data_IF_971308263223
#
_entry.id   IF_971308263223
#
_cell.length_a   1.000
_cell.length_b   1.000
_cell.length_c   1.000
_cell.angle_alpha   90.00
_cell.angle_beta   90.00
_cell.angle_gamma   90.00
#
_symmetry.space_group_name_H-M   'P 1'
#
loop_
_entity.id
_entity.type
_entity.pdbx_description
1 polymer ?
#
# COMPACT_ATOMS: atom_id res chain seq x y z
N UNK A 1 -35.11 -16.92 -11.69
CA UNK A 1 -34.37 -17.23 -10.87
C UNK A 1 -34.01 -16.47 -10.06
N UNK A 2 -33.76 -16.32 -8.44
CA UNK A 2 -33.63 -15.19 -7.86
C UNK A 2 -32.66 -14.48 -8.00
N UNK A 3 -32.62 -12.93 -7.87
CA UNK A 3 -31.46 -12.08 -7.67
C UNK A 3 -30.59 -12.18 -6.12
N UNK A 4 -29.54 -12.54 -6.74
CA UNK A 4 -28.88 -12.80 -5.42
C UNK A 4 -28.06 -11.41 -4.95
N UNK A 5 -28.79 -10.57 -3.71
CA UNK A 5 -28.50 -9.43 -3.50
C UNK A 5 -27.34 -8.67 -3.60
N UNK A 6 -26.48 -7.74 -4.05
CA UNK A 6 -25.08 -7.59 -4.12
C UNK A 6 -24.29 -8.21 -5.25
N UNK A 7 -24.83 -9.50 -6.00
CA UNK A 7 -24.21 -9.89 -6.97
C UNK A 7 -24.74 -9.33 -8.35
N UNK A 8 -24.12 -9.11 -9.06
CA UNK A 8 -24.94 -7.77 -10.67
C UNK A 8 -24.07 -8.86 -11.76
N UNK A 9 -24.20 -9.82 -12.98
CA UNK A 9 -23.48 -10.35 -14.01
C UNK A 9 -23.71 -9.41 -15.23
N UNK A 10 -22.61 -8.87 -15.95
CA UNK A 10 -22.64 -8.37 -16.84
C UNK A 10 -22.37 -8.99 -17.81
N UNK A 11 -23.46 -9.09 -19.13
CA UNK A 11 -23.29 -10.17 -20.43
C UNK A 11 -22.38 -9.45 -21.36
N UNK A 12 -21.70 -9.65 -22.12
CA UNK A 12 -20.82 -10.02 -23.74
C UNK A 12 -22.16 -9.19 -25.02
N UNK A 13 -21.94 -9.09 -26.12
CA UNK A 13 -22.60 -8.57 -26.89
C UNK A 13 -22.69 -10.16 -27.07
N UNK A 14 -22.58 -11.36 -27.10
CA UNK A 14 -23.40 -12.49 -27.47
C UNK A 14 -24.19 -12.90 -26.44
N UNK A 15 -24.30 -12.31 -25.59
CA UNK A 15 -25.17 -12.58 -24.17
C UNK A 15 -24.39 -13.67 -23.28
N UNK A 16 -23.50 -13.88 -23.30
CA UNK A 16 -22.86 -15.09 -22.54
C UNK A 16 -22.21 -13.82 -20.98
N UNK A 17 -21.71 -14.27 -19.76
CA UNK A 17 -21.61 -13.59 -18.93
C UNK A 17 -19.73 -13.82 -18.89
N UNK A 18 -19.68 -12.19 -18.58
CA UNK A 18 -18.51 -11.61 -18.83
C UNK A 18 -17.19 -10.64 -17.60
N UNK A 19 -18.72 -10.13 -16.85
CA UNK A 19 -18.28 -9.86 -15.78
C UNK A 19 -18.86 -9.88 -14.48
N UNK A 20 -18.62 -9.92 -13.45
CA UNK A 20 -19.56 -10.05 -12.07
C UNK A 20 -19.17 -8.62 -11.74
N UNK A 21 -19.87 -7.91 -11.06
CA UNK A 21 -20.09 -6.93 -9.97
C UNK A 21 -20.17 -7.84 -8.32
N UNK A 22 -19.30 -7.62 -7.35
CA UNK A 22 -19.96 -8.00 -6.17
C UNK A 22 -19.73 -7.27 -5.04
N UNK A 23 -20.88 -7.21 -4.10
CA UNK A 23 -20.71 -6.17 -2.97
C UNK A 23 -19.61 -6.71 -1.80
N UNK A 24 -18.36 -5.73 -1.56
CA UNK A 24 -17.58 -6.24 -1.28
C UNK A 24 -18.09 -6.13 0.50
N UNK A 25 -19.21 -5.34 0.93
CA UNK A 25 -19.66 -5.48 2.35
C UNK A 25 -20.13 -6.69 2.94
N UNK A 26 -20.76 -7.20 1.48
CA UNK A 26 -21.66 -8.37 2.12
C UNK A 26 -20.72 -9.81 1.44
N UNK A 27 -19.77 -9.40 0.70
CA UNK A 27 -19.28 -10.64 0.25
C UNK A 27 -17.79 -10.76 0.10
N UNK A 28 -17.20 -9.63 0.88
CA UNK A 28 -15.55 -9.03 0.43
C UNK A 28 -14.45 -10.27 1.23
N UNK A 29 -15.14 -10.99 2.36
CA UNK A 29 -14.21 -11.72 3.09
C UNK A 29 -14.40 -13.37 2.55
N UNK A 30 -15.45 -13.64 2.01
CA UNK A 30 -15.65 -14.41 1.55
C UNK A 30 -14.83 -14.91 0.04
N UNK A 31 -14.55 -14.01 -1.07
CA UNK A 31 -13.78 -13.47 -2.05
C UNK A 31 -12.73 -13.16 -1.92
N UNK A 32 -12.69 -12.46 -0.49
CA UNK A 32 -10.73 -12.15 -0.27
C UNK A 32 -9.84 -13.36 -0.50
N UNK A 33 -9.82 -14.65 -0.35
CA UNK A 33 -9.04 -15.41 -0.55
C UNK A 33 -8.96 -15.49 -2.38
N UNK A 34 -9.80 -15.41 -2.99
CA UNK A 34 -9.76 -15.84 -4.14
C UNK A 34 -8.73 -14.23 -4.86
N UNK A 35 -9.14 -13.28 -4.17
CA UNK A 35 -8.42 -11.56 -4.66
C UNK A 35 -7.14 -11.98 -4.83
N UNK A 36 -6.50 -12.44 -3.19
CA UNK A 36 -5.73 -12.21 -2.91
C UNK A 36 -4.51 -13.76 -4.02
N UNK A 37 -4.99 -14.66 -4.20
CA UNK A 37 -4.38 -15.34 -5.40
C UNK A 37 -4.18 -14.68 -6.43
N UNK A 38 -4.94 -13.47 -6.80
CA UNK A 38 -5.34 -12.94 -8.25
C UNK A 38 -4.12 -12.01 -7.96
N UNK A 39 -3.60 -11.49 -6.80
CA UNK A 39 -2.88 -10.54 -6.43
C UNK A 39 -3.44 -8.92 -6.70
N UNK A 40 -4.87 -9.41 -6.09
CA UNK A 40 -5.74 -7.69 -5.65
C UNK A 40 -5.76 -8.00 -4.58
N UNK A 41 -5.58 -7.12 -3.63
CA UNK A 41 -5.60 -6.41 -2.57
C UNK A 41 -6.79 -5.46 -2.01
N UNK A 42 -7.57 -6.36 -1.04
CA UNK A 42 -8.84 -5.24 -0.43
C UNK A 42 -8.74 -4.36 0.24
N UNK A 43 -7.31 -4.65 0.99
CA UNK A 43 -7.28 -3.59 1.85
C UNK A 43 -6.79 -2.32 1.46
N UNK A 44 -7.65 -1.34 1.64
CA UNK A 44 -7.25 -0.07 1.22
C UNK A 44 -5.79 0.07 1.84
N UNK A 45 -5.08 0.06 1.32
CA UNK A 45 -3.38 -0.21 1.73
C UNK A 45 -2.47 0.91 1.19
N UNK A 46 -3.25 2.21 1.26
CA UNK A 46 -2.49 3.69 1.42
C UNK A 46 -1.79 3.54 2.94
N UNK A 47 -2.61 3.17 3.54
CA UNK A 47 -1.82 2.68 4.85
C UNK A 47 -1.12 1.47 5.21
N UNK A 48 -0.85 0.56 3.91
CA UNK A 48 0.23 -0.22 4.32
C UNK A 48 1.55 -0.21 3.28
N UNK A 49 1.54 0.95 2.80
CA UNK A 49 2.39 1.86 1.97
C UNK A 49 3.30 2.65 2.95
N UNK A 50 2.47 3.23 3.22
CA UNK A 50 2.78 4.45 4.89
C UNK A 50 3.53 3.64 5.61
N UNK A 51 3.14 2.64 5.76
CA UNK A 51 3.56 1.63 7.59
C UNK A 51 5.09 1.08 6.49
N UNK A 52 5.23 0.39 5.49
CA UNK A 52 6.01 0.15 5.03
C UNK A 52 7.15 1.03 4.45
N UNK A 53 6.70 2.09 4.11
CA UNK A 53 7.88 3.46 4.13
C UNK A 53 8.23 3.79 5.45
N UNK A 54 7.72 3.86 6.45
CA UNK A 54 7.61 4.39 7.81
C UNK A 54 9.36 3.43 8.61
N UNK A 55 8.09 1.89 8.28
CA UNK A 55 9.36 0.83 8.83
C UNK A 55 10.50 0.80 8.15
N UNK A 56 10.81 1.46 6.84
CA UNK A 56 12.20 1.48 6.20
C UNK A 56 12.79 2.70 6.65
N UNK A 57 12.08 3.18 7.90
CA UNK A 57 13.53 4.75 8.27
C UNK A 57 14.15 4.20 9.17
N UNK A 58 14.83 5.40 9.25
CA UNK A 58 16.49 5.23 10.49
C UNK A 58 15.82 4.88 11.79
N UNK A 59 16.64 3.61 12.37
CA UNK A 59 16.31 3.55 13.69
C UNK A 59 16.78 4.77 14.57
N UNK A 60 16.56 4.68 15.68
CA UNK A 60 16.92 6.17 16.75
C UNK A 60 18.62 5.89 16.43
N UNK A 61 19.44 4.97 16.64
CA UNK A 61 20.42 4.80 16.64
C UNK A 61 21.10 5.11 15.49
N UNK A 62 21.01 4.53 13.97
CA UNK A 62 20.90 5.35 12.79
C UNK A 62 21.06 6.63 12.63
N UNK A 63 19.78 6.90 13.43
CA UNK A 63 19.62 8.56 13.14
C UNK A 63 20.50 9.37 13.89
N UNK A 64 21.39 9.05 14.99
CA UNK A 64 21.42 9.90 15.87
C UNK A 64 23.35 9.72 15.25
N UNK A 65 23.96 8.49 14.93
CA UNK A 65 24.98 8.29 13.90
C UNK A 65 24.91 9.23 12.90
N UNK A 66 24.11 9.32 12.11
CA UNK A 66 24.07 9.95 10.81
C UNK A 66 23.83 11.66 11.09
N UNK A 67 22.82 12.14 12.47
CA UNK A 67 22.83 13.32 12.69
C UNK A 67 24.42 13.82 13.10
N UNK A 68 25.19 13.60 13.83
CA UNK A 68 26.40 13.68 14.29
C UNK A 68 27.19 13.72 13.25
N UNK A 69 27.23 12.78 12.33
CA UNK A 69 28.19 12.83 10.96
C UNK A 69 27.80 14.38 10.20
N UNK A 70 26.75 14.58 9.97
CA UNK A 70 26.22 15.99 8.85
C UNK A 70 26.39 16.73 10.01
N UNK A 71 26.39 17.16 10.97
CA UNK A 71 27.22 18.30 11.98
C UNK A 71 28.35 18.37 12.07
N UNK A 72 29.45 17.40 12.08
CA UNK A 72 30.67 17.74 12.17
C UNK A 72 30.70 17.72 10.55
N UNK A 73 30.41 17.51 9.24
CA UNK A 73 30.77 18.20 8.25
C UNK A 73 30.35 19.78 8.27
N UNK A 74 29.52 19.57 8.57
CA UNK A 74 29.00 21.22 8.53
C UNK A 74 29.68 22.64 9.51
N UNK A 75 30.39 21.86 10.40
CA UNK A 75 31.35 21.95 11.46
C UNK A 75 32.40 22.32 10.65
N UNK A 76 33.03 21.42 9.69
CA UNK A 76 34.39 21.08 9.11
C UNK A 76 34.39 22.53 8.46
N UNK A 77 33.43 22.46 7.33
CA UNK A 77 32.78 23.30 6.30
C UNK A 77 33.25 24.89 6.70
N UNK A 78 32.14 25.29 7.42
CA UNK A 78 32.41 26.34 8.08
C UNK A 78 33.46 26.74 8.72
N UNK A 79 34.41 26.26 8.94
CA UNK A 79 35.69 26.04 10.03
C UNK A 79 36.69 26.55 8.59
N UNK A 80 36.66 25.70 7.61
CA UNK A 80 37.55 25.77 6.43
C UNK A 80 37.30 27.37 5.85
N UNK A 81 36.28 27.44 5.46
CA UNK A 81 35.67 28.75 5.01
C UNK A 81 36.12 30.05 5.79
N UNK A 82 36.38 29.83 7.22
CA UNK A 82 37.13 31.05 7.65
C UNK A 82 38.94 30.83 7.59
N UNK A 83 39.57 30.22 7.33
CA UNK A 83 41.35 30.17 7.79
C UNK A 83 40.97 30.63 5.75
#
# INVERSE_FOLDING_TARGET
MSEVSGIELEKDAAGNNSYVRIDLKKYGDMINPILQRLGVNLSDSNLDEFERDWNKGLSIEEFRQYAKQELRKHFYEKNAQRK
#
